data_IF_561124317315
#
_entry.id   IF_561124317315
#
_cell.length_a   1.000
_cell.length_b   1.000
_cell.length_c   1.000
_cell.angle_alpha   90.00
_cell.angle_beta   90.00
_cell.angle_gamma   90.00
#
_symmetry.space_group_name_H-M   'P 1'
#
loop_
_entity.id
_entity.type
_entity.pdbx_description
1 polymer ?
#
# COMPACT_ATOMS: atom_id res chain seq x y z
N UNK A 1 -63.88 14.38 8.86
CA UNK A 1 -62.97 13.61 9.75
C UNK A 1 -61.89 13.82 8.48
N UNK A 2 -60.75 14.56 8.64
CA UNK A 2 -59.81 14.56 7.37
C UNK A 2 -58.73 15.35 8.58
N UNK A 3 -58.04 14.92 9.08
CA UNK A 3 -57.17 15.77 10.00
C UNK A 3 -55.57 15.59 8.83
N UNK A 4 -55.36 17.03 8.58
CA UNK A 4 -54.43 18.02 8.12
C UNK A 4 -53.45 17.05 9.43
N UNK A 5 -52.14 16.34 8.61
CA UNK A 5 -50.75 16.07 9.38
C UNK A 5 -49.92 17.78 8.95
N UNK A 6 -49.93 18.55 9.87
CA UNK A 6 -48.87 19.71 9.90
C UNK A 6 -46.84 18.81 10.21
N UNK A 7 -46.69 18.90 9.36
CA UNK A 7 -45.34 17.90 8.81
C UNK A 7 -44.35 19.33 9.54
N UNK A 8 -44.11 19.55 10.90
CA UNK A 8 -43.32 20.81 11.53
C UNK A 8 -41.90 20.69 10.14
N UNK A 9 -41.26 22.11 9.68
CA UNK A 9 -39.77 21.98 8.99
C UNK A 9 -39.50 21.99 10.01
N UNK A 10 -37.95 21.55 10.11
CA UNK A 10 -36.96 21.19 10.52
C UNK A 10 -36.15 22.42 10.07
N UNK A 11 -35.85 23.96 11.31
CA UNK A 11 -35.17 24.72 10.57
C UNK A 11 -33.75 24.14 11.09
N UNK A 12 -33.33 24.16 9.72
CA UNK A 12 -31.70 24.01 10.01
C UNK A 12 -31.11 25.07 11.21
N UNK A 13 -30.08 24.53 11.85
CA UNK A 13 -29.48 25.53 12.87
C UNK A 13 -28.51 26.18 12.10
N UNK A 14 -28.07 25.75 10.96
CA UNK A 14 -26.55 26.13 10.39
C UNK A 14 -27.00 27.67 9.33
N UNK A 15 -28.39 28.24 9.00
CA UNK A 15 -28.44 29.07 8.56
C UNK A 15 -28.95 30.64 8.15
N UNK A 16 -28.45 31.03 10.04
CA UNK A 16 -27.81 32.29 10.36
C UNK A 16 -26.48 32.99 10.76
N UNK A 17 -25.59 32.09 10.15
CA UNK A 17 -24.10 32.27 10.14
C UNK A 17 -23.71 32.95 9.27
N UNK A 18 -23.38 34.51 8.95
CA UNK A 18 -22.95 35.50 8.22
C UNK A 18 -22.07 34.48 7.10
N UNK A 19 -21.79 34.60 5.73
CA UNK A 19 -20.77 34.14 4.86
C UNK A 19 -19.57 34.56 5.02
N UNK A 20 -19.26 35.57 5.78
CA UNK A 20 -17.54 35.07 6.48
C UNK A 20 -17.50 34.36 7.49
N UNK A 21 -18.49 34.16 8.01
CA UNK A 21 -17.59 33.01 9.52
C UNK A 21 -17.84 31.76 8.34
N UNK A 22 -18.85 31.08 7.84
CA UNK A 22 -18.05 29.86 6.89
C UNK A 22 -17.46 29.69 5.86
N UNK A 23 -16.85 31.33 5.29
CA UNK A 23 -15.83 31.57 4.68
C UNK A 23 -14.14 31.50 5.33
N UNK A 24 -14.51 31.85 6.81
CA UNK A 24 -13.31 31.56 7.59
C UNK A 24 -13.54 30.15 8.36
N UNK A 25 -14.39 29.59 8.50
CA UNK A 25 -14.61 27.87 9.16
C UNK A 25 -14.15 27.26 7.22
N UNK A 26 -14.24 27.36 6.44
CA UNK A 26 -13.57 26.85 5.43
C UNK A 26 -12.34 27.19 5.19
N UNK A 27 -11.54 28.34 5.27
CA UNK A 27 -10.43 28.44 5.34
C UNK A 27 -9.44 27.95 6.40
N UNK A 28 -9.93 28.01 7.60
CA UNK A 28 -9.29 27.15 8.96
C UNK A 28 -9.81 25.64 8.68
N UNK A 29 -10.85 25.07 8.15
CA UNK A 29 -10.95 23.63 8.18
C UNK A 29 -9.94 23.04 6.47
N UNK A 30 -9.73 24.01 5.92
CA UNK A 30 -8.63 24.04 4.71
C UNK A 30 -7.47 24.14 4.91
N UNK A 31 -7.07 24.93 5.25
CA UNK A 31 -6.07 25.25 6.19
C UNK A 31 -5.04 23.60 7.46
N UNK A 32 -6.46 23.60 7.87
CA UNK A 32 -5.94 22.01 9.15
C UNK A 32 -5.80 20.98 8.07
N UNK A 33 -6.61 20.35 7.19
CA UNK A 33 -6.87 19.59 6.09
C UNK A 33 -5.42 19.54 4.97
N UNK A 34 -4.64 20.83 5.17
CA UNK A 34 -3.74 21.22 3.96
C UNK A 34 -2.59 20.68 4.72
N UNK A 35 -2.78 21.12 6.11
CA UNK A 35 -1.30 20.84 6.89
C UNK A 35 -1.47 19.20 7.68
N UNK A 36 -2.22 18.90 7.72
CA UNK A 36 -2.94 17.39 7.79
C UNK A 36 -2.14 16.50 6.49
N UNK A 37 -2.17 16.88 5.62
CA UNK A 37 -2.20 16.59 4.06
C UNK A 37 -0.56 16.45 4.46
N UNK A 38 0.37 17.58 4.59
CA UNK A 38 1.44 17.32 4.32
C UNK A 38 2.32 17.03 5.37
N UNK A 39 1.66 16.49 6.86
CA UNK A 39 2.04 16.34 8.37
C UNK A 39 1.81 14.89 8.38
N UNK A 40 0.58 14.14 8.36
CA UNK A 40 0.46 13.08 9.08
C UNK A 40 -0.16 12.17 8.64
N UNK A 41 -0.66 12.19 7.00
CA UNK A 41 -1.30 10.88 6.46
C UNK A 41 -0.88 10.82 4.86
N UNK A 42 -0.22 10.13 4.49
CA UNK A 42 0.15 9.34 2.84
C UNK A 42 -1.18 8.69 3.02
N UNK A 43 -2.39 9.69 2.03
CA UNK A 43 -3.80 8.79 1.61
C UNK A 43 -4.53 9.87 0.78
N UNK A 44 -5.69 9.31 -0.05
CA UNK A 44 -6.85 9.87 -0.32
C UNK A 44 -7.36 11.03 0.36
N UNK A 45 -7.49 10.69 1.86
CA UNK A 45 -8.67 10.62 2.75
C UNK A 45 -8.46 12.52 2.84
N UNK A 46 -7.53 13.21 2.48
CA UNK A 46 -7.55 14.76 2.64
C UNK A 46 -8.36 15.16 1.61
N UNK A 47 -7.96 14.52 -0.13
CA UNK A 47 -8.08 14.79 -1.06
C UNK A 47 -9.72 14.93 -1.42
N UNK A 48 -10.64 13.67 -0.56
CA UNK A 48 -11.73 13.66 -0.43
C UNK A 48 -12.79 14.65 0.47
N UNK A 49 -12.29 14.72 1.65
CA UNK A 49 -12.48 15.96 2.02
C UNK A 49 -12.40 17.20 1.62
N UNK A 50 -11.52 17.73 0.93
CA UNK A 50 -11.46 18.56 0.45
C UNK A 50 -12.89 18.80 -0.89
N UNK A 51 -12.91 17.50 -2.00
CA UNK A 51 -13.55 17.13 -2.39
C UNK A 51 -15.08 17.56 -2.30
N UNK A 52 -15.65 17.11 -0.93
CA UNK A 52 -16.89 17.20 -0.64
C UNK A 52 -17.28 18.70 0.43
N UNK A 53 -15.98 19.34 0.40
CA UNK A 53 -16.63 20.56 0.90
C UNK A 53 -17.71 21.51 0.59
N UNK A 54 -17.29 21.55 -0.63
CA UNK A 54 -18.77 22.10 -1.45
C UNK A 54 -20.09 21.49 -1.21
N UNK A 55 -20.41 20.40 -0.42
CA UNK A 55 -21.44 20.34 -0.33
C UNK A 55 -22.29 20.64 1.13
N UNK A 56 -21.04 21.45 1.73
CA UNK A 56 -21.61 22.24 3.22
C UNK A 56 -21.73 23.95 2.68
N UNK A 57 -21.67 24.03 0.85
CA UNK A 57 -22.07 25.21 0.66
C UNK A 57 -23.58 25.70 -0.22
N UNK A 58 -24.25 27.09 0.19
CA UNK A 58 -25.46 26.95 -0.81
C UNK A 58 -25.44 26.80 -1.93
N UNK A 59 -26.68 26.02 -1.79
CA UNK A 59 -26.82 25.53 -3.57
C UNK A 59 -26.27 26.31 -4.82
N UNK A 60 -26.39 27.81 -4.59
CA UNK A 60 -26.05 29.06 -5.41
C UNK A 60 -24.60 28.85 -5.50
N UNK A 61 -23.91 28.88 -4.79
CA UNK A 61 -22.16 28.96 -4.51
C UNK A 61 -21.36 28.97 -6.09
N UNK A 62 -21.94 27.87 -6.87
CA UNK A 62 -21.39 27.52 -8.28
C UNK A 62 -21.65 29.01 -9.14
N UNK A 63 -22.78 29.71 -8.97
CA UNK A 63 -23.01 31.06 -9.64
C UNK A 63 -22.22 32.00 -9.14
N UNK A 64 -22.61 31.88 -7.83
CA UNK A 64 -22.20 33.30 -7.06
C UNK A 64 -20.57 33.22 -7.45
N UNK A 65 -19.63 32.54 -7.06
CA UNK A 65 -18.87 32.16 -7.65
C UNK A 65 -17.96 32.50 -9.23
N UNK A 66 -19.15 32.27 -10.22
CA UNK A 66 -18.90 32.29 -11.43
C UNK A 66 -19.15 33.88 -11.86
N UNK A 67 -20.36 34.52 -11.23
CA UNK A 67 -20.29 36.05 -11.59
C UNK A 67 -19.46 36.76 -11.13
N UNK A 68 -18.65 36.16 -9.76
CA UNK A 68 -17.61 36.82 -8.96
C UNK A 68 -16.02 36.96 -10.09
N UNK A 69 -15.91 35.96 -10.70
CA UNK A 69 -14.91 36.04 -11.69
C UNK A 69 -15.27 36.72 -13.25
N UNK A 70 -16.70 36.71 -13.70
CA UNK A 70 -16.96 37.32 -14.97
C UNK A 70 -17.17 39.10 -14.08
N UNK A 71 -16.85 39.22 -13.05
CA UNK A 71 -16.01 40.29 -13.01
C UNK A 71 -17.69 41.19 -12.19
N UNK A 72 -19.28 40.60 -12.47
CA UNK A 72 -20.66 41.33 -12.42
C UNK A 72 -20.64 41.40 -10.87
N UNK A 73 -20.95 43.23 -10.48
CA UNK A 73 -21.30 43.39 -9.51
C UNK A 73 -22.47 43.37 -9.03
N UNK A 74 -22.69 42.90 -7.69
CA UNK A 74 -24.14 42.41 -6.84
C UNK A 74 -25.55 43.34 -7.26
N UNK A 75 -25.02 44.73 -7.13
CA UNK A 75 -25.98 45.74 -7.23
C UNK A 75 -26.50 46.04 -8.47
N UNK A 76 -26.50 45.89 -9.49
CA UNK A 76 -27.14 45.94 -10.53
C UNK A 76 -27.95 44.97 -11.27
N UNK A 77 -27.88 43.96 -10.79
CA UNK A 77 -28.68 42.88 -11.21
C UNK A 77 -29.61 42.49 -10.18
N UNK A 78 -29.96 42.66 -8.71
CA UNK A 78 -31.32 42.77 -7.61
C UNK A 78 -32.15 43.61 -7.85
N UNK A 79 -31.70 44.50 -8.69
CA UNK A 79 -33.69 45.35 -9.14
C UNK A 79 -34.02 44.57 -10.13
N UNK A 80 -33.63 44.32 -11.65
CA UNK A 80 -33.82 43.55 -12.67
C UNK A 80 -34.37 42.29 -12.36
N UNK A 81 -34.13 41.56 -11.23
CA UNK A 81 -34.91 40.13 -11.14
C UNK A 81 -36.14 40.27 -10.08
N UNK A 82 -36.62 41.50 -9.68
CA UNK A 82 -37.81 41.79 -9.26
C UNK A 82 -38.85 41.71 -10.21
N UNK A 83 -38.79 41.96 -11.43
CA UNK A 83 -39.80 41.99 -12.65
C UNK A 83 -39.63 40.59 -13.10
N UNK A 84 -38.69 40.18 -13.56
CA UNK A 84 -38.96 39.06 -13.91
C UNK A 84 -38.83 37.79 -13.03
N UNK A 85 -40.48 37.10 -12.40
CA UNK A 85 -40.34 35.97 -11.84
C UNK A 85 -40.74 35.18 -12.74
N UNK A 86 -40.12 34.75 -13.61
CA UNK A 86 -40.61 33.78 -14.51
C UNK A 86 -39.84 32.71 -13.50
N UNK A 87 -41.10 31.73 -13.57
CA UNK A 87 -40.52 30.01 -12.96
C UNK A 87 -39.64 29.97 -13.15
N UNK A 88 -38.35 29.45 -12.25
CA UNK A 88 -37.42 28.91 -12.93
C UNK A 88 -37.50 27.44 -13.58
N UNK A 89 -38.35 26.79 -14.61
CA UNK A 89 -38.42 25.49 -15.23
C UNK A 89 -37.14 24.94 -15.07
N UNK A 90 -36.79 24.43 -14.05
CA UNK A 90 -35.92 23.23 -13.63
C UNK A 90 -36.19 22.00 -14.56
N UNK A 91 -35.28 22.40 -15.38
CA UNK A 91 -34.66 21.15 -16.79
C UNK A 91 -36.23 20.28 -16.59
N UNK A 92 -36.74 19.66 -17.61
CA UNK A 92 -37.43 18.40 -17.33
C UNK A 92 -37.74 17.37 -16.45
N UNK A 93 -38.36 16.54 -16.11
CA UNK A 93 -38.55 15.54 -15.33
C UNK A 93 -37.49 14.59 -15.98
N UNK A 94 -37.36 14.58 -16.80
CA UNK A 94 -36.85 13.10 -17.49
C UNK A 94 -34.95 13.30 -16.89
N UNK A 95 -34.46 14.79 -17.07
CA UNK A 95 -33.47 14.97 -16.35
C UNK A 95 -33.36 14.71 -15.31
N UNK A 96 -34.29 15.01 -14.40
CA UNK A 96 -34.04 14.87 -12.74
C UNK A 96 -34.28 13.46 -12.52
N UNK A 97 -34.88 12.38 -13.49
CA UNK A 97 -35.12 10.78 -13.31
C UNK A 97 -33.49 10.24 -13.81
N UNK A 98 -33.06 10.67 -14.52
CA UNK A 98 -31.85 10.73 -14.84
C UNK A 98 -30.46 11.19 -13.93
N UNK A 99 -30.97 12.00 -13.18
CA UNK A 99 -29.20 12.31 -12.42
C UNK A 99 -30.00 11.59 -11.10
N UNK A 100 -31.64 11.45 -10.71
CA UNK A 100 -31.62 10.18 -9.52
C UNK A 100 -31.28 8.89 -10.02
N UNK A 101 -31.45 8.31 -11.09
CA UNK A 101 -31.06 7.22 -11.08
C UNK A 101 -29.82 6.96 -11.36
N UNK A 102 -28.76 7.62 -11.58
CA UNK A 102 -27.43 7.81 -11.73
C UNK A 102 -26.55 8.07 -10.07
N UNK A 103 -27.18 8.47 -9.35
CA UNK A 103 -26.80 8.72 -7.41
C UNK A 103 -27.46 7.70 -7.52
N UNK A 104 -28.67 7.08 -7.37
CA UNK A 104 -29.35 5.72 -7.18
C UNK A 104 -28.04 4.78 -7.43
N UNK A 105 -27.53 4.45 -7.86
CA UNK A 105 -26.45 3.63 -8.67
C UNK A 105 -24.82 3.63 -8.47
N UNK A 106 -24.83 5.02 -8.36
CA UNK A 106 -23.99 5.02 -7.44
C UNK A 106 -23.80 5.12 -5.67
N UNK A 107 -24.62 5.31 -5.13
CA UNK A 107 -25.35 4.41 -3.62
C UNK A 107 -25.22 3.20 -4.04
N UNK A 108 -25.95 2.45 -4.59
CA UNK A 108 -25.68 1.04 -4.91
C UNK A 108 -24.09 0.80 -4.86
N UNK A 109 -23.49 1.18 -5.67
CA UNK A 109 -21.79 0.53 -6.03
C UNK A 109 -21.21 1.08 -4.60
N UNK A 110 -21.36 1.69 -4.30
CA UNK A 110 -20.53 2.32 -2.79
C UNK A 110 -20.69 1.68 -1.57
N UNK A 111 -22.35 0.97 -1.95
CA UNK A 111 -22.72 -0.09 -0.76
C UNK A 111 -22.36 -1.64 -1.25
N UNK A 112 -22.44 -1.60 -2.30
CA UNK A 112 -21.71 -3.19 -2.90
C UNK A 112 -20.03 -3.64 -2.80
N UNK A 113 -19.17 -2.43 -3.22
CA UNK A 113 -18.12 -2.62 -3.33
C UNK A 113 -17.22 -3.79 -2.34
N UNK A 114 -17.52 -2.89 -1.12
CA UNK A 114 -17.11 -2.84 0.06
C UNK A 114 -17.38 -4.75 0.04
N UNK A 115 -18.65 -4.99 0.05
CA UNK A 115 -19.22 -6.50 0.36
C UNK A 115 -18.52 -7.63 -1.15
N UNK A 116 -18.02 -7.19 -2.00
CA UNK A 116 -17.41 -7.95 -3.71
C UNK A 116 -16.66 -9.26 -3.09
N UNK A 117 -15.79 -9.19 -1.88
CA UNK A 117 -15.20 -10.54 -1.85
C UNK A 117 -15.74 -11.68 -2.06
N UNK A 118 -16.71 -12.10 -2.85
CA UNK A 118 -17.51 -13.50 -3.38
C UNK A 118 -16.83 -13.22 -4.98
N UNK A 119 -17.02 -12.45 -5.51
CA UNK A 119 -16.85 -11.92 -6.93
C UNK A 119 -15.38 -11.73 -6.90
N UNK A 120 -14.59 -10.91 -6.01
CA UNK A 120 -13.82 -10.46 -6.89
C UNK A 120 -12.39 -11.16 -5.70
N UNK A 121 -12.41 -12.70 -6.11
CA UNK A 121 -11.55 -13.64 -5.20
C UNK A 121 -9.89 -13.53 -5.74
N UNK A 122 -9.75 -13.12 -7.00
CA UNK A 122 -8.25 -12.72 -7.42
C UNK A 122 -7.52 -11.19 -6.71
N UNK A 123 -8.46 -10.69 -5.88
CA UNK A 123 -7.95 -9.80 -5.23
C UNK A 123 -7.55 -10.25 -3.63
N UNK A 124 -8.04 -11.56 -3.17
CA UNK A 124 -8.14 -11.46 -1.96
C UNK A 124 -6.56 -12.46 -2.02
N UNK A 125 -5.73 -12.45 -0.59
CA UNK A 125 -5.00 -12.76 -0.38
C UNK A 125 -5.52 -13.41 0.91
N UNK A 126 -4.05 -12.95 1.91
CA UNK A 126 -4.39 -13.39 2.85
C UNK A 126 -5.92 -12.50 3.87
N UNK A 127 -6.21 -11.76 3.04
CA UNK A 127 -7.16 -10.47 3.67
C UNK A 127 -8.18 -10.57 2.73
N UNK A 128 -9.49 -10.99 2.94
CA UNK A 128 -10.81 -10.71 1.96
C UNK A 128 -10.84 -9.16 1.57
N UNK A 129 -11.07 -8.99 0.22
CA UNK A 129 -10.73 -7.67 -0.25
C UNK A 129 -10.45 -6.74 -0.81
N UNK A 130 -11.18 -6.09 -2.15
CA UNK A 130 -10.27 -5.37 -3.11
C UNK A 130 -9.63 -3.91 -2.17
N UNK A 131 -8.94 -4.19 -2.38
CA UNK A 131 -7.70 -3.00 -1.75
C UNK A 131 -8.03 -1.69 -1.73
N UNK A 132 -8.18 -1.07 -1.37
CA UNK A 132 -8.82 0.18 -1.00
C UNK A 132 -10.34 0.42 -1.22
N UNK A 133 -11.36 -0.65 -1.34
CA UNK A 133 -12.53 -0.76 -1.16
C UNK A 133 -13.43 -1.54 -0.34
N UNK A 134 -12.44 -2.65 0.18
CA UNK A 134 -13.16 -2.96 1.70
C UNK A 134 -13.10 -2.23 2.92
N UNK A 135 -13.83 -2.34 3.71
CA UNK A 135 -14.22 -1.97 5.01
C UNK A 135 -12.98 -1.98 6.01
N UNK A 136 -12.52 -3.55 5.92
CA UNK A 136 -11.29 -3.84 6.89
C UNK A 136 -10.00 -3.05 6.71
N UNK A 137 -9.97 -2.35 5.73
CA UNK A 137 -8.41 -1.40 4.99
C UNK A 137 -7.69 -1.12 6.24
N UNK A 138 -8.36 -0.43 7.30
CA UNK A 138 -7.35 -0.14 8.33
C UNK A 138 -7.02 -1.16 9.85
N UNK A 139 -7.69 -2.38 9.35
CA UNK A 139 -7.73 -3.24 10.41
C UNK A 139 -6.17 -3.99 10.46
N UNK A 140 -5.18 -3.90 9.72
CA UNK A 140 -4.52 -4.78 9.02
C UNK A 140 -2.56 -3.53 8.54
N UNK A 141 -2.13 -3.81 9.29
CA UNK A 141 -0.87 -3.80 9.40
C UNK A 141 -0.01 -4.95 8.59
N UNK A 142 0.96 -4.40 7.84
CA UNK A 142 2.21 -5.29 6.78
C UNK A 142 3.34 -5.28 6.97
N UNK A 143 4.31 -5.75 7.22
CA UNK A 143 5.43 -5.62 7.35
C UNK A 143 6.97 -6.59 6.80
N UNK A 144 7.42 -6.10 6.06
CA UNK A 144 8.28 -6.81 5.20
C UNK A 144 9.79 -7.15 5.49
N UNK A 145 10.46 -8.68 5.99
CA UNK A 145 11.71 -8.49 6.26
C UNK A 145 12.50 -8.64 5.22
N UNK A 146 12.27 -9.72 3.85
CA UNK A 146 12.85 -10.11 2.94
C UNK A 146 12.22 -10.41 1.74
N UNK A 147 12.60 -9.71 0.82
CA UNK A 147 11.91 -9.82 -0.86
C UNK A 147 12.98 -9.66 -1.97
N UNK A 148 12.62 -10.70 -2.67
CA UNK A 148 14.24 -11.37 -3.44
C UNK A 148 13.31 -11.61 -4.64
N UNK A 149 13.82 -10.61 -6.05
CA UNK A 149 13.13 -11.27 -7.52
C UNK A 149 14.64 -12.05 -8.03
N UNK A 150 14.36 -13.40 -8.32
CA UNK A 150 14.68 -14.39 -8.92
C UNK A 150 14.26 -14.39 -10.32
N UNK A 151 15.50 -13.90 -11.49
CA UNK A 151 15.23 -14.26 -12.85
C UNK A 151 16.19 -15.72 -12.83
N UNK A 152 15.68 -16.56 -13.74
CA UNK A 152 16.56 -18.03 -14.02
C UNK A 152 16.24 -18.11 -15.24
N UNK A 153 17.40 -17.67 -15.79
CA UNK A 153 18.14 -18.10 -17.87
C UNK A 153 17.56 -19.66 -17.56
N UNK A 154 16.92 -20.17 -18.43
CA UNK A 154 16.56 -21.26 -19.05
C UNK A 154 17.46 -21.32 -19.91
N UNK A 155 18.72 -20.74 -20.06
CA UNK A 155 19.34 -21.06 -21.75
C UNK A 155 20.82 -22.07 -20.52
N UNK A 156 21.18 -21.05 -19.71
CA UNK A 156 22.04 -21.25 -19.19
C UNK A 156 22.05 -21.97 -17.99
N UNK A 157 20.89 -21.88 -17.01
CA UNK A 157 20.93 -21.98 -15.90
C UNK A 157 21.43 -20.97 -14.66
N UNK A 158 21.71 -20.08 -15.38
CA UNK A 158 22.15 -18.62 -14.38
C UNK A 158 20.64 -18.38 -13.31
N UNK A 159 21.29 -17.41 -12.43
CA UNK A 159 20.48 -16.73 -11.52
C UNK A 159 20.49 -15.68 -11.28
N UNK A 160 19.95 -14.78 -11.53
CA UNK A 160 19.88 -13.40 -11.63
C UNK A 160 19.23 -12.62 -10.50
N UNK A 161 19.67 -11.63 -9.49
CA UNK A 161 18.85 -11.45 -8.40
C UNK A 161 18.90 -9.81 -8.95
N UNK A 162 17.34 -9.19 -8.90
CA UNK A 162 17.32 -8.04 -8.60
C UNK A 162 16.83 -7.08 -7.42
N UNK A 163 17.21 -5.86 -7.21
CA UNK A 163 16.35 -5.14 -6.12
C UNK A 163 15.77 -4.72 -6.12
N UNK A 164 14.21 -5.29 -5.45
CA UNK A 164 12.53 -4.96 -5.48
C UNK A 164 12.53 -3.58 -5.97
N UNK A 165 13.22 -2.80 -5.50
CA UNK A 165 12.99 -1.01 -5.56
C UNK A 165 13.73 -0.69 -6.91
N UNK A 166 14.14 -1.05 -7.97
CA UNK A 166 14.96 -0.78 -9.43
C UNK A 166 13.82 0.03 -9.95
N UNK A 167 12.19 -0.46 -10.30
CA UNK A 167 11.80 -0.19 -10.89
C UNK A 167 10.57 1.30 -10.23
N UNK A 168 9.87 0.23 -9.27
CA UNK A 168 8.92 0.64 -8.34
C UNK A 168 9.54 0.85 -7.20
N UNK A 169 9.43 2.43 -6.96
CA UNK A 169 9.67 2.75 -5.32
C UNK A 169 8.55 2.63 -4.06
N UNK A 170 7.42 1.73 -4.58
CA UNK A 170 6.35 1.63 -3.51
C UNK A 170 6.54 -0.05 -3.35
N UNK A 171 6.26 -0.09 -1.86
CA UNK A 171 6.15 -1.32 -1.02
C UNK A 171 5.08 -1.88 -1.63
N UNK A 172 3.87 -1.41 -1.99
CA UNK A 172 2.60 -2.20 -2.04
C UNK A 172 2.41 -3.29 -3.22
N UNK A 173 3.54 -3.39 -4.25
CA UNK A 173 2.96 -4.64 -5.43
C UNK A 173 3.62 -5.51 -5.23
N UNK A 174 4.27 -6.03 -4.21
CA UNK A 174 4.37 -7.27 -2.94
C UNK A 174 3.41 -7.61 -2.41
N UNK A 175 2.58 -6.55 -1.52
CA UNK A 175 1.48 -7.07 -0.86
C UNK A 175 0.40 -7.81 -1.37
N UNK A 176 0.15 -7.66 -2.97
CA UNK A 176 -1.26 -7.66 -3.48
C UNK A 176 -0.92 -8.82 -5.06
N UNK A 177 -1.29 -10.01 -5.09
CA UNK A 177 -1.31 -10.58 -5.91
C UNK A 177 -1.07 -10.19 -7.70
N UNK A 178 -2.61 -8.95 -7.34
CA UNK A 178 -2.62 -8.48 -8.86
C UNK A 178 -1.20 -7.47 -8.66
N UNK A 179 -0.80 -6.74 -8.54
CA UNK A 179 0.05 -5.81 -8.26
C UNK A 179 0.83 -6.60 -8.80
N UNK A 180 1.70 -8.02 -7.99
CA UNK A 180 2.91 -8.59 -8.47
C UNK A 180 2.87 -8.73 -9.44
N UNK A 181 1.54 -9.93 -9.84
CA UNK A 181 1.57 -10.40 -11.70
C UNK A 181 2.00 -8.97 -12.57
N UNK A 182 1.24 -8.03 -12.52
CA UNK A 182 1.19 -6.65 -13.21
C UNK A 182 3.19 -6.21 -13.09
N UNK A 183 3.84 -6.39 -11.96
CA UNK A 183 5.18 -6.24 -11.96
C UNK A 183 5.82 -7.36 -12.79
N UNK A 184 5.65 -8.52 -12.89
CA UNK A 184 6.13 -9.06 -13.64
C UNK A 184 6.39 -9.47 -14.89
N UNK A 185 4.93 -8.82 -15.36
CA UNK A 185 4.92 -8.80 -16.56
C UNK A 185 5.52 -7.39 -17.22
N UNK A 186 5.54 -6.17 -16.12
CA UNK A 186 6.29 -4.80 -16.09
C UNK A 186 8.05 -5.10 -16.30
N UNK A 187 8.63 -6.06 -15.66
CA UNK A 187 9.83 -6.41 -15.73
C UNK A 187 10.22 -6.97 -16.74
N UNK A 188 9.07 -8.10 -17.56
CA UNK A 188 9.57 -8.38 -18.64
C UNK A 188 9.50 -7.60 -19.66
N UNK A 189 8.53 -6.64 -20.27
CA UNK A 189 8.49 -5.72 -21.01
C UNK A 189 10.15 -5.08 -20.97
N UNK A 190 10.42 -4.61 -19.87
CA UNK A 190 11.72 -4.10 -19.62
C UNK A 190 13.15 -4.96 -20.06
N UNK A 191 12.92 -6.05 -19.60
CA UNK A 191 14.30 -7.20 -19.92
C UNK A 191 13.79 -7.05 -21.22
N UNK A 192 12.86 -7.84 -22.35
CA UNK A 192 13.21 -7.95 -23.22
C UNK A 192 13.43 -6.55 -24.34
N UNK A 193 13.19 -5.42 -23.87
CA UNK A 193 13.78 -4.48 -24.63
C UNK A 193 15.21 -3.83 -24.05
N UNK A 194 15.95 -4.57 -23.39
CA UNK A 194 17.27 -4.08 -22.80
C UNK A 194 18.60 -5.48 -22.96
N UNK A 195 17.77 -6.39 -22.94
CA UNK A 195 18.98 -7.68 -22.93
C UNK A 195 18.23 -8.41 -23.86
N UNK A 196 18.41 -8.23 -25.28
CA UNK A 196 18.22 -9.05 -26.59
C UNK A 196 18.51 -10.13 -26.35
N UNK A 197 19.63 -10.73 -26.00
CA UNK A 197 20.07 -11.88 -25.57
C UNK A 197 19.35 -13.31 -24.64
N UNK A 198 18.65 -12.40 -23.72
CA UNK A 198 18.05 -12.98 -22.16
C UNK A 198 16.24 -13.53 -22.89
N UNK A 199 15.90 -14.65 -24.05
CA UNK A 199 14.97 -14.49 -24.16
C UNK A 199 14.15 -15.58 -23.44
N UNK A 200 15.03 -16.79 -22.79
CA UNK A 200 13.96 -17.83 -22.02
C UNK A 200 14.52 -17.92 -20.30
N UNK A 201 13.78 -16.99 -20.00
CA UNK A 201 13.74 -16.70 -18.46
C UNK A 201 12.56 -16.77 -17.51
N UNK A 202 12.57 -17.42 -16.43
CA UNK A 202 11.24 -17.60 -15.58
C UNK A 202 11.38 -16.33 -14.59
N UNK A 203 10.48 -15.50 -13.74
CA UNK A 203 10.43 -15.11 -12.87
C UNK A 203 9.67 -15.74 -11.42
N UNK A 204 10.99 -15.33 -10.40
CA UNK A 204 10.31 -16.09 -9.33
C UNK A 204 10.79 -14.86 -8.10
N UNK A 205 9.39 -15.06 -7.42
CA UNK A 205 9.26 -14.08 -6.23
C UNK A 205 9.09 -14.83 -4.63
N UNK A 206 10.41 -14.43 -4.52
CA UNK A 206 10.27 -14.65 -2.78
C UNK A 206 10.22 -13.49 -1.63
N UNK A 207 9.19 -13.49 -1.09
CA UNK A 207 8.57 -12.01 -0.43
C UNK A 207 7.98 -12.51 0.60
N UNK A 208 8.95 -12.59 1.70
CA UNK A 208 8.57 -12.52 3.59
C UNK A 208 7.85 -11.14 3.98
N UNK A 209 6.36 -11.91 4.64
CA UNK A 209 5.59 -10.76 4.62
C UNK A 209 4.92 -11.37 6.72
N UNK A 210 4.56 -10.19 7.22
CA UNK A 210 4.18 -10.77 8.63
C UNK A 210 2.46 -9.69 8.38
N UNK A 211 2.02 -10.11 8.68
CA UNK A 211 0.07 -9.36 9.54
C UNK A 211 0.01 -9.45 10.41
N UNK A 212 -0.41 -8.01 11.20
CA UNK A 212 -0.52 -7.65 12.45
C UNK A 212 0.18 -8.73 13.34
N UNK A 213 1.46 -8.64 13.10
CA UNK A 213 2.71 -8.95 14.18
C UNK A 213 2.69 -11.02 14.35
N UNK A 214 2.29 -11.47 13.66
CA UNK A 214 2.40 -12.31 13.28
C UNK A 214 3.70 -12.92 13.26
N UNK A 215 3.92 -14.31 12.64
CA UNK A 215 4.88 -14.97 12.03
C UNK A 215 5.61 -14.50 10.26
N UNK A 216 6.45 -13.88 10.08
CA UNK A 216 6.99 -13.92 9.14
C UNK A 216 6.99 -14.93 8.01
N UNK A 217 6.41 -15.04 7.37
CA UNK A 217 5.98 -15.86 5.92
C UNK A 217 5.90 -15.74 4.93
N UNK A 218 6.11 -16.77 3.57
CA UNK A 218 5.98 -16.57 2.22
C UNK A 218 5.07 -16.20 2.22
N UNK A 219 4.29 -15.08 1.20
CA UNK A 219 3.56 -14.53 0.58
C UNK A 219 3.01 -15.31 -0.60
N UNK A 220 4.05 -15.37 -1.38
CA UNK A 220 3.70 -16.05 -2.94
C UNK A 220 5.15 -17.62 -2.78
N UNK A 221 4.45 -18.39 -3.72
CA UNK A 221 4.94 -19.77 -3.78
C UNK A 221 6.87 -19.16 -4.37
N UNK A 222 7.86 -19.44 -3.63
CA UNK A 222 8.66 -19.19 -4.30
C UNK A 222 9.11 -20.07 -5.71
N UNK A 223 8.64 -21.36 -5.91
CA UNK A 223 8.80 -22.51 -6.83
C UNK A 223 7.90 -21.98 -8.08
N UNK A 224 7.10 -20.88 -8.39
CA UNK A 224 6.29 -20.93 -9.53
C UNK A 224 6.68 -19.61 -10.34
N UNK A 225 6.54 -19.93 -11.83
CA UNK A 225 7.36 -18.85 -12.13
C UNK A 225 6.07 -17.86 -13.27
N UNK A 226 6.29 -17.07 -12.23
CA UNK A 226 5.05 -15.76 -11.86
C UNK A 226 4.87 -14.88 -13.56
N UNK A 227 5.54 -15.60 -14.92
CA UNK A 227 5.20 -15.09 -15.88
C UNK A 227 3.91 -16.18 -16.52
N UNK A 228 4.33 -17.31 -16.32
CA UNK A 228 3.30 -18.11 -16.69
C UNK A 228 2.26 -18.32 -15.45
N UNK A 229 2.43 -18.27 -14.46
CA UNK A 229 1.12 -18.15 -13.37
C UNK A 229 0.03 -17.68 -13.78
N UNK A 230 -0.69 -18.64 -13.50
CA UNK A 230 -2.61 -18.04 -14.05
C UNK A 230 -2.74 -17.00 -12.96
N UNK A 231 -3.58 -15.68 -13.36
CA UNK A 231 -3.91 -14.41 -12.69
C UNK A 231 -5.61 -14.05 -13.11
N UNK A 232 -6.35 -14.20 -12.36
CA UNK A 232 -7.87 -13.54 -13.05
C UNK A 232 -8.70 -12.48 -11.97
N UNK A 233 -9.09 -11.68 -11.97
CA UNK A 233 -10.28 -10.80 -11.01
C UNK A 233 -11.00 -12.21 -10.20
N UNK A 234 -11.65 -12.79 -10.73
CA UNK A 234 -12.83 -13.69 -10.10
C UNK A 234 -12.66 -15.06 -9.77
N UNK A 235 -11.20 -15.50 -9.38
CA UNK A 235 -10.33 -16.50 -9.33
C UNK A 235 -9.58 -16.09 -8.51
N UNK A 236 -9.79 -17.39 -6.80
CA UNK A 236 -8.85 -17.27 -6.22
C UNK A 236 -6.82 -17.52 -6.41
N UNK A 237 -6.08 -17.24 -6.08
CA UNK A 237 -4.73 -16.44 -6.84
C UNK A 237 -4.39 -17.81 -6.21
N UNK A 238 -3.84 -19.25 -7.11
CA UNK A 238 -3.11 -20.86 -6.75
C UNK A 238 -1.63 -20.69 -6.19
N UNK A 239 -1.09 -19.37 -6.49
CA UNK A 239 0.45 -19.18 -6.08
C UNK A 239 0.36 -18.33 -5.07
N UNK A 240 -0.80 -17.83 -4.39
CA UNK A 240 -0.20 -17.19 -2.97
C UNK A 240 -0.77 -17.92 -2.01
N UNK A 241 0.46 -17.90 -1.27
CA UNK A 241 0.59 -19.12 0.13
C UNK A 241 -0.38 -19.16 1.37
N UNK A 242 -0.91 -19.86 1.44
CA UNK A 242 -2.27 -19.50 2.53
C UNK A 242 -1.43 -19.02 3.64
N UNK A 243 -2.58 -18.19 4.70
CA UNK A 243 -2.66 -17.41 5.91
C UNK A 243 -2.06 -18.82 6.52
N UNK A 244 -0.94 -18.87 7.83
CA UNK A 244 -0.48 -19.94 8.50
C UNK A 244 -1.84 -19.36 10.11
N UNK A 245 -2.92 -19.54 10.11
CA UNK A 245 -3.64 -19.28 11.06
C UNK A 245 -3.57 -20.34 12.10
N UNK A 246 -3.18 -21.32 12.15
CA UNK A 246 -2.11 -22.12 13.36
C UNK A 246 -1.68 -22.23 14.06
N UNK A 247 -0.86 -21.26 13.60
CA UNK A 247 0.16 -21.04 14.57
C UNK A 247 0.25 -19.32 14.79
N UNK A 248 -1.79 -18.81 15.17
CA UNK A 248 -2.08 -17.32 15.90
C UNK A 248 -2.19 -17.67 17.82
N UNK A 249 -2.38 -19.32 17.68
CA UNK A 249 -2.17 -19.00 19.52
C UNK A 249 -1.20 -18.63 19.88
N UNK A 250 0.11 -19.04 19.32
CA UNK A 250 1.17 -18.57 19.89
C UNK A 250 1.32 -17.13 19.66
N UNK A 251 0.70 -16.25 19.44
CA UNK A 251 1.07 -14.83 19.63
C UNK A 251 1.23 -14.11 21.06
N UNK A 252 0.40 -14.74 21.95
CA UNK A 252 0.84 -14.39 23.25
C UNK A 252 2.17 -14.88 24.07
N UNK A 253 3.25 -16.09 23.46
CA UNK A 253 4.31 -16.36 23.88
C UNK A 253 5.64 -15.92 22.78
N UNK A 254 5.07 -15.26 21.64
CA UNK A 254 5.95 -14.56 21.03
C UNK A 254 6.02 -13.03 21.54
N UNK A 255 4.97 -12.70 21.88
CA UNK A 255 5.16 -11.32 22.77
C UNK A 255 5.90 -11.61 24.02
N UNK A 256 5.84 -12.70 25.01
CA UNK A 256 6.67 -13.12 26.74
C UNK A 256 7.69 -13.28 25.98
N UNK A 257 7.93 -14.06 24.73
CA UNK A 257 9.35 -14.25 24.37
C UNK A 257 10.15 -12.73 23.57
N UNK A 258 9.42 -11.74 23.03
CA UNK A 258 10.05 -10.56 22.36
C UNK A 258 10.50 -9.90 23.78
N UNK A 259 9.17 -9.90 24.63
CA UNK A 259 9.60 -8.45 26.12
C UNK A 259 10.95 -9.47 26.99
N UNK A 260 11.05 -11.13 26.82
CA UNK A 260 12.17 -11.17 27.72
C UNK A 260 13.36 -10.68 26.84
N UNK A 261 13.61 -11.02 25.25
CA UNK A 261 14.36 -10.66 24.69
C UNK A 261 15.01 -9.25 25.00
N UNK A 262 14.06 -8.46 24.82
CA UNK A 262 14.33 -7.16 25.16
C UNK A 262 15.03 -6.97 26.57
N UNK A 263 14.55 -7.50 27.63
CA UNK A 263 14.84 -7.61 28.37
C UNK A 263 16.68 -7.17 28.85
N UNK A 264 17.01 -8.17 28.28
CA UNK A 264 18.41 -8.74 27.88
C UNK A 264 19.75 -7.58 27.33
N UNK A 265 19.05 -6.83 26.55
CA UNK A 265 19.64 -5.39 25.98
C UNK A 265 18.58 -4.45 25.57
N UNK A 266 18.98 -3.19 25.70
CA UNK A 266 18.08 -2.23 24.44
C UNK A 266 18.56 -2.77 22.74
N UNK A 267 19.54 -3.42 22.61
CA UNK A 267 19.99 -3.82 21.57
C UNK A 267 19.45 -4.78 20.77
N UNK A 268 18.64 -5.83 22.32
CA UNK A 268 18.59 -7.59 21.51
C UNK A 268 17.28 -7.35 20.84
N UNK A 269 17.05 -7.76 19.28
CA UNK A 269 15.90 -8.40 19.16
C UNK A 269 15.46 -9.64 18.82
N UNK A 270 14.28 -10.19 18.34
CA UNK A 270 13.86 -11.18 18.08
C UNK A 270 12.99 -11.11 16.65
N UNK A 271 13.14 -11.58 15.74
CA UNK A 271 12.28 -11.87 14.45
C UNK A 271 11.83 -13.58 14.48
N UNK A 272 10.53 -13.72 14.13
CA UNK A 272 9.74 -14.91 14.02
C UNK A 272 9.43 -15.23 12.94
N UNK A 273 9.92 -16.05 12.26
CA UNK A 273 9.85 -16.94 10.88
C UNK A 273 8.78 -18.01 11.09
N UNK A 274 7.84 -18.58 9.82
CA UNK A 274 6.93 -19.71 9.85
C UNK A 274 7.48 -19.78 8.61
N UNK A 275 7.87 -21.22 7.70
CA UNK A 275 7.66 -21.55 6.62
C UNK A 275 7.53 -23.05 5.98
N UNK A 276 6.66 -23.28 4.55
CA UNK A 276 6.22 -24.49 4.63
C UNK A 276 7.24 -25.77 4.22
N UNK A 277 6.64 -27.02 4.39
CA UNK A 277 6.85 -28.13 3.95
C UNK A 277 8.33 -27.92 2.83
N UNK A 278 9.17 -27.98 2.63
CA UNK A 278 9.91 -28.43 1.68
C UNK A 278 10.40 -27.33 0.68
N UNK A 279 10.40 -26.11 1.66
CA UNK A 279 10.55 -24.58 1.54
C UNK A 279 12.44 -24.32 2.07
N UNK A 280 12.87 -23.34 1.26
CA UNK A 280 14.18 -22.89 1.55
C UNK A 280 14.48 -21.71 1.82
N UNK A 281 14.43 -21.82 3.21
CA UNK A 281 15.07 -19.86 3.45
C UNK A 281 16.42 -19.81 3.11
N UNK A 282 16.87 -19.13 2.47
CA UNK A 282 18.77 -18.63 2.26
C UNK A 282 18.09 -17.43 2.34
N UNK A 283 19.15 -16.99 3.72
CA UNK A 283 19.10 -15.34 4.34
C UNK A 283 20.96 -15.13 4.24
N UNK A 284 21.35 -14.03 4.52
CA UNK A 284 22.59 -13.56 4.66
C UNK A 284 22.05 -12.91 6.11
N UNK A 285 23.36 -12.88 6.97
CA UNK A 285 23.30 -11.88 8.18
C UNK A 285 24.42 -11.07 8.24
N UNK A 286 24.08 -9.90 8.52
CA UNK A 286 24.74 -8.94 8.04
C UNK A 286 25.56 -8.83 9.21
N UNK A 287 27.12 -8.58 8.94
CA UNK A 287 28.18 -8.34 9.89
C UNK A 287 27.73 -7.43 11.43
N UNK A 288 26.90 -6.53 11.35
CA UNK A 288 26.68 -5.73 12.80
C UNK A 288 25.68 -6.50 13.33
N UNK A 289 25.34 -7.27 13.17
CA UNK A 289 24.41 -8.69 14.37
C UNK A 289 25.51 -9.51 15.05
N UNK A 290 25.39 -9.27 16.18
CA UNK A 290 25.98 -9.85 17.05
C UNK A 290 24.98 -11.55 17.63
N UNK A 291 26.18 -12.23 17.95
CA UNK A 291 25.26 -13.16 19.00
C UNK A 291 23.99 -13.61 18.47
N UNK A 292 23.94 -14.09 17.35
CA UNK A 292 22.45 -14.20 16.57
C UNK A 292 22.41 -16.19 17.04
N UNK A 293 21.70 -16.40 17.62
CA UNK A 293 20.97 -17.46 17.66
C UNK A 293 19.86 -18.16 16.98
N UNK A 294 19.63 -19.48 16.51
CA UNK A 294 18.14 -19.58 15.68
C UNK A 294 18.07 -20.73 16.72
N UNK A 295 16.69 -20.49 17.29
CA UNK A 295 15.71 -21.63 18.13
C UNK A 295 14.54 -21.98 17.57
N UNK A 296 14.49 -23.48 17.31
CA UNK A 296 13.03 -23.91 16.23
C UNK A 296 11.97 -23.80 17.70
N UNK A 297 11.09 -23.23 17.16
CA UNK A 297 9.80 -23.17 17.91
C UNK A 297 8.57 -24.44 17.69
N UNK A 298 8.67 -24.92 17.06
CA UNK A 298 7.71 -25.67 16.67
C UNK A 298 8.56 -26.66 14.89
N UNK A 299 7.81 -27.85 14.70
CA UNK A 299 8.66 -29.12 13.90
C UNK A 299 9.84 -28.99 13.75
N UNK A 300 10.35 -29.04 12.26
CA UNK A 300 11.99 -29.50 12.16
C UNK A 300 12.50 -28.90 11.18
N UNK A 301 13.64 -28.42 11.46
CA UNK A 301 14.13 -27.53 10.14
C UNK A 301 15.42 -28.43 10.03
N UNK A 302 16.29 -28.78 8.65
CA UNK A 302 17.48 -28.29 8.61
C UNK A 302 18.47 -27.18 8.14
N UNK A 303 19.52 -26.72 9.26
CA UNK A 303 20.20 -25.57 9.28
C UNK A 303 21.45 -26.23 8.34
N UNK A 304 21.52 -25.51 7.30
CA UNK A 304 22.80 -25.58 6.56
C UNK A 304 23.70 -24.37 6.65
N UNK A 305 24.86 -24.21 6.76
CA UNK A 305 25.80 -22.97 6.38
C UNK A 305 27.54 -23.63 6.25
N UNK A 306 27.50 -22.80 5.26
CA UNK A 306 28.62 -23.17 4.46
C UNK A 306 28.54 -24.88 3.56
N UNK A 307 29.58 -25.86 4.65
CA UNK A 307 29.59 -27.23 4.24
C UNK A 307 28.78 -28.25 4.94
N UNK A 308 28.84 -27.32 6.39
CA UNK A 308 27.87 -28.31 7.89
C UNK A 308 26.16 -27.95 7.88
N UNK A 309 26.06 -29.22 7.81
CA UNK A 309 24.18 -29.53 7.64
C UNK A 309 24.16 -29.58 9.26
N UNK A 310 22.82 -28.93 10.25
CA UNK A 310 22.54 -29.42 11.67
C UNK A 310 20.51 -29.71 11.31
N UNK A 311 20.56 -31.01 11.66
CA UNK A 311 19.28 -31.01 12.15
C UNK A 311 19.00 -30.92 13.59
N UNK A 312 17.97 -29.92 13.43
CA UNK A 312 17.40 -28.75 14.88
C UNK A 312 15.66 -29.09 14.71
N UNK A 313 15.15 -30.00 15.75
CA UNK A 313 14.03 -30.48 16.03
C UNK A 313 13.52 -29.36 17.08
N UNK A 314 11.55 -29.27 17.31
CA UNK A 314 11.32 -28.28 18.51
C UNK A 314 12.20 -28.20 19.93
N UNK A 315 12.68 -27.14 20.28
CA UNK A 315 13.45 -26.23 21.56
C UNK A 315 15.17 -26.61 20.95
N UNK A 316 15.16 -27.08 20.10
CA UNK A 316 17.17 -27.32 19.55
C UNK A 316 17.08 -25.66 19.18
N UNK A 317 18.53 -25.53 19.70
CA UNK A 317 18.48 -23.60 19.26
C UNK A 317 20.32 -24.24 18.80
N UNK A 318 20.51 -23.57 17.55
CA UNK A 318 22.09 -23.25 16.75
C UNK A 318 22.76 -21.98 17.03
N UNK A 319 24.05 -21.81 17.00
CA UNK A 319 24.66 -20.38 16.71
C UNK A 319 24.29 -20.55 15.49
N UNK A 320 24.40 -18.89 14.77
CA UNK A 320 24.46 -18.59 13.37
C UNK A 320 25.57 -17.65 13.45
N UNK A 321 26.78 -18.10 12.53
CA UNK A 321 27.87 -17.00 11.94
C UNK A 321 27.11 -15.19 11.15
N UNK A 322 27.83 -14.54 11.92
CA UNK A 322 27.95 -13.51 11.38
C UNK A 322 28.35 -13.34 9.84
N UNK A 323 27.86 -12.07 8.74
CA UNK A 323 28.42 -12.13 7.68
C UNK A 323 28.64 -13.33 6.54
N UNK A 324 27.93 -14.22 7.30
CA UNK A 324 27.48 -15.77 6.53
C UNK A 324 26.13 -15.81 5.50
N UNK A 325 25.56 -16.84 4.69
CA UNK A 325 24.97 -17.13 3.69
C UNK A 325 24.66 -18.16 4.74
N UNK A 326 23.22 -18.49 5.45
CA UNK A 326 22.86 -19.91 5.84
C UNK A 326 21.47 -20.56 5.11
N UNK A 327 21.44 -21.62 5.24
CA UNK A 327 20.20 -22.41 5.05
C UNK A 327 19.58 -23.01 5.82
N UNK A 328 17.77 -22.27 6.21
CA UNK A 328 16.81 -23.29 6.59
C UNK A 328 15.84 -23.97 5.73
N UNK A 329 16.27 -25.54 5.44
CA UNK A 329 14.93 -26.01 5.25
C UNK A 329 14.09 -26.45 5.99
N UNK A 330 13.08 -25.98 5.56
CA UNK A 330 11.29 -27.47 6.69
C UNK A 330 11.89 -28.55 5.97
N UNK A 331 11.95 -28.95 6.67
CA UNK A 331 12.08 -31.40 6.75
C UNK A 331 10.48 -31.80 7.19
N UNK A 332 9.90 -30.89 8.24
CA UNK A 332 8.79 -31.41 8.95
C UNK A 332 7.85 -31.95 7.78
N UNK A 333 6.33 -32.57 7.97
CA UNK A 333 4.97 -32.35 7.38
C UNK A 333 4.30 -31.49 7.76
N UNK A 334 4.12 -30.72 8.09
CA UNK A 334 4.02 -29.29 8.77
C UNK A 334 4.58 -27.85 8.37
N UNK A 335 4.19 -26.69 8.64
CA UNK A 335 5.01 -26.14 8.62
C UNK A 335 5.69 -25.67 9.99
N UNK A 336 7.33 -25.47 9.83
CA UNK A 336 8.07 -25.26 11.12
C UNK A 336 8.28 -23.50 11.24
N UNK A 337 7.73 -23.48 12.44
CA UNK A 337 8.10 -22.18 13.32
C UNK A 337 9.64 -22.20 14.23
N UNK A 338 10.36 -21.16 13.91
CA UNK A 338 11.68 -20.87 14.26
C UNK A 338 11.60 -18.99 14.84
N UNK A 339 12.89 -19.08 15.23
CA UNK A 339 13.46 -17.30 15.82
C UNK A 339 14.81 -17.27 15.43
N UNK A 340 14.53 -16.30 15.09
CA UNK A 340 16.28 -15.09 15.07
C UNK A 340 16.18 -14.43 16.63
N UNK A 341 16.88 -14.70 17.76
CA UNK A 341 17.43 -13.60 18.40
C UNK A 341 18.95 -12.72 18.34
N UNK A 342 18.76 -11.97 18.23
CA UNK A 342 20.45 -10.80 17.57
C UNK A 342 20.50 -10.10 18.88
N UNK A 343 21.74 -9.23 18.93
CA UNK A 343 22.07 -8.28 19.55
C UNK A 343 22.40 -7.33 18.11
N UNK A 344 22.20 -6.43 17.94
CA UNK A 344 22.43 -5.25 17.32
C UNK A 344 23.62 -4.81 17.56
N UNK A 345 25.09 -4.42 17.17
CA UNK A 345 26.29 -4.23 17.01
C UNK A 345 26.80 -2.94 16.65
N UNK A 346 25.99 -2.24 15.92
CA UNK A 346 26.06 -1.14 15.30
C UNK A 346 26.63 0.18 16.31
N UNK A 347 27.86 0.37 16.46
CA UNK A 347 28.49 0.99 17.27
C UNK A 347 28.43 1.17 18.93
N UNK A 348 29.08 0.38 19.21
CA UNK A 348 29.96 0.40 20.81
C UNK A 348 29.98 2.22 20.72
N UNK A 349 29.69 2.74 21.89
CA UNK A 349 30.08 4.54 21.99
C UNK A 349 31.29 4.22 22.53
N UNK A 350 32.27 4.77 21.46
CA UNK A 350 33.34 5.56 21.17
C UNK A 350 32.80 6.71 21.86
N UNK A 351 33.16 7.41 22.78
CA UNK A 351 32.61 8.61 23.17
C UNK A 351 32.69 9.93 22.23
N UNK A 352 31.94 10.07 21.25
CA UNK A 352 31.58 10.89 20.63
C UNK A 352 30.67 11.97 20.89
N UNK A 353 30.51 13.05 21.59
CA UNK A 353 29.14 13.62 22.06
C UNK A 353 28.07 13.28 20.88
N UNK A 354 27.12 12.42 21.13
CA UNK A 354 25.35 12.49 20.39
C UNK A 354 25.32 13.59 19.71
N UNK A 355 25.23 13.17 18.52
CA UNK A 355 24.67 14.91 17.43
C UNK A 355 23.80 14.80 18.01
N UNK A 356 23.30 16.39 18.37
CA UNK A 356 21.88 16.98 19.55
C UNK A 356 20.62 16.27 18.08
N UNK A 357 19.53 15.80 18.75
CA UNK A 357 18.76 15.48 17.84
C UNK A 357 18.42 16.12 16.41
N UNK A 358 18.73 15.08 15.73
CA UNK A 358 18.94 16.27 14.19
C UNK A 358 17.87 17.00 13.94
N UNK A 359 18.15 18.05 13.61
CA UNK A 359 17.22 18.97 12.82
C UNK A 359 16.83 18.33 11.58
N UNK A 360 15.61 18.27 10.75
CA UNK A 360 15.70 17.65 9.51
C UNK A 360 15.92 19.34 8.73
N UNK A 361 16.68 18.49 7.97
CA UNK A 361 17.44 19.63 7.37
C UNK A 361 15.77 20.95 6.55
N UNK A 362 16.71 22.11 6.62
CA UNK A 362 15.09 23.28 6.66
C UNK A 362 14.94 23.14 5.12
N UNK A 363 15.60 22.11 4.05
CA UNK A 363 14.92 22.17 2.69
C UNK A 363 14.40 20.25 3.08
N UNK A 364 14.20 19.54 4.09
CA UNK A 364 13.56 18.45 3.83
C UNK A 364 12.06 18.38 3.43
N UNK A 365 11.23 19.25 3.93
CA UNK A 365 9.94 19.47 3.38
C UNK A 365 10.02 19.89 1.79
N UNK A 366 10.60 21.12 1.58
CA UNK A 366 10.84 21.62 0.59
C UNK A 366 11.38 20.26 -0.83
N UNK A 367 12.44 19.38 -0.76
CA UNK A 367 12.57 18.68 -1.59
C UNK A 367 11.65 17.41 -1.21
N UNK A 368 10.88 17.14 -0.29
CA UNK A 368 10.22 15.86 -0.23
C UNK A 368 8.84 16.49 -1.00
N UNK A 369 8.33 18.02 -0.98
CA UNK A 369 7.27 17.96 -1.73
C UNK A 369 7.80 18.38 -3.51
N UNK A 370 8.97 18.99 -3.40
CA UNK A 370 9.29 18.38 -5.24
C UNK A 370 9.22 17.27 -5.36
N UNK A 371 9.78 16.45 -4.70
CA UNK A 371 9.93 14.99 -4.89
C UNK A 371 8.94 13.94 -5.09
N UNK A 372 7.46 14.74 -4.67
CA UNK A 372 6.59 14.31 -4.49
C UNK A 372 5.64 15.23 -6.00
N UNK A 373 6.03 15.65 -6.29
CA UNK A 373 5.36 16.75 -7.47
C UNK A 373 6.14 16.13 -8.73
N UNK A 374 7.30 15.93 -9.13
CA UNK A 374 8.35 15.21 -10.14
C UNK A 374 7.62 13.77 -10.03
N UNK A 375 7.39 13.09 -8.89
CA UNK A 375 6.42 12.06 -9.38
C UNK A 375 5.10 11.87 -9.63
N UNK A 376 4.24 12.59 -9.47
CA UNK A 376 2.92 13.12 -10.01
C UNK A 376 3.13 13.56 -11.97
N UNK A 377 4.09 14.24 -11.43
CA UNK A 377 4.10 14.90 -13.08
C UNK A 377 4.88 13.40 -13.90
N UNK A 378 5.56 12.71 -13.45
CA UNK A 378 6.12 11.50 -14.17
C UNK A 378 4.99 10.55 -14.26
N UNK A 379 4.11 10.18 -13.23
CA UNK A 379 2.86 9.28 -13.74
C UNK A 379 2.12 10.21 -14.78
N UNK A 380 1.72 11.25 -15.23
CA UNK A 380 0.65 11.94 -15.71
C UNK A 380 1.47 11.67 -17.34
N UNK A 381 2.46 12.01 -16.91
CA UNK A 381 3.57 11.39 -18.57
C UNK A 381 3.44 10.36 -18.73
N UNK A 382 3.45 9.07 -18.27
CA UNK A 382 3.18 7.89 -18.36
C UNK A 382 2.10 7.67 -18.56
N UNK A 383 0.85 8.16 -18.23
CA UNK A 383 -0.29 7.83 -18.37
C UNK A 383 -0.76 8.52 -19.48
N UNK A 384 -0.10 10.04 -19.75
CA UNK A 384 -0.65 10.33 -21.31
C UNK A 384 0.10 9.54 -22.38
N UNK A 385 1.28 8.75 -22.29
CA UNK A 385 1.96 8.38 -23.16
C UNK A 385 0.88 6.99 -23.23
N UNK A 386 0.32 6.46 -22.56
CA UNK A 386 -0.19 5.10 -22.06
C UNK A 386 -1.42 5.36 -22.88
N UNK A 387 -2.26 6.36 -22.56
CA UNK A 387 -3.36 6.40 -23.55
C UNK A 387 -3.10 6.95 -24.69
N UNK A 388 -2.22 7.76 -25.12
CA UNK A 388 -1.50 8.18 -26.59
C UNK A 388 -1.36 7.02 -27.46
N UNK A 389 -0.95 5.78 -26.98
CA UNK A 389 -0.26 4.47 -27.41
C UNK A 389 -1.73 3.52 -27.76
N UNK A 390 -2.22 3.49 -26.60
CA UNK A 390 -4.00 3.00 -26.85
C UNK A 390 -4.63 3.14 -27.86
N UNK A 391 -4.97 4.87 -28.21
CA UNK A 391 -5.77 5.69 -28.91
C UNK A 391 -4.66 5.83 -30.29
N UNK A 392 -3.19 5.64 -30.41
CA UNK A 392 -3.01 6.20 -31.49
C UNK A 392 -1.82 5.60 -32.07
N UNK A 393 -1.44 3.87 -31.33
CA UNK A 393 -0.39 3.43 -31.58
C UNK A 393 1.13 3.79 -31.29
N UNK A 394 1.10 5.70 -31.02
CA UNK A 394 2.12 6.14 -31.16
C UNK A 394 2.98 5.99 -29.75
N UNK A 395 4.08 5.67 -30.20
CA UNK A 395 5.37 5.78 -28.61
C UNK A 395 5.37 6.63 -28.79
N UNK A 396 5.66 7.65 -27.73
CA UNK A 396 6.36 9.38 -27.65
C UNK A 396 7.57 8.64 -26.61
N UNK A 397 8.57 8.50 -27.57
CA UNK A 397 9.85 8.69 -26.81
C UNK A 397 10.18 9.66 -25.91
N UNK A 398 10.55 9.81 -24.71
CA UNK A 398 10.94 10.98 -23.02
C UNK A 398 12.59 10.85 -23.84
N UNK A 399 12.55 12.44 -24.09
CA UNK A 399 14.35 12.96 -24.28
C UNK A 399 14.50 13.49 -23.18
N UNK A 400 15.15 12.69 -22.05
CA UNK A 400 15.34 12.83 -20.52
C UNK A 400 16.29 13.94 -20.68
N UNK A 401 16.55 14.70 -20.10
CA UNK A 401 17.36 16.13 -20.26
C UNK A 401 18.51 15.44 -19.09
N UNK A 402 19.58 14.99 -19.26
CA UNK A 402 20.88 15.03 -18.06
C UNK A 402 20.99 15.98 -18.05
N UNK A 403 21.30 16.27 -16.54
CA UNK A 403 21.82 17.48 -16.24
C UNK A 403 22.72 17.11 -15.80
N UNK A 404 24.18 17.71 -16.31
CA UNK A 404 25.57 17.64 -15.55
C UNK A 404 25.85 17.90 -14.28
#
# INVERSE_FOLDING_TARGET
>A
TSHEFIVPTCHDPFSSTSFAIRYLQFCYVFQTSLVLICTLFPGMFPYVCLATMPLFFDNDWPRKVARRWRGESTLKTDLKKKMDKENPTVSGPIKRKFVAFGFLCHVALQLFLPYSHCITKGYNNWTNGLYGYSWDMMVHTWSSTLTTIKIENKDNGEDIYLSPTAWVSTDKWFKHADMAYQYAHCLKRHIDATEAEMKNYSLHFDIWMSLNGRFQQRMYDPTVDILEAPWSPFRQTPWVMPLLSDLSDRRQKMGEIENEVLTWSNRSAVLFIADFPGLVLENYIHKDLGNITLTVLEGEVLYRVDDEEELLCEGASTRVPPATFHKVLTTSSTPSSYMYTYLNTTEAPESTPLPSKGRLPTNYATKAFWRKIDNILRSIALMSNAFLKIMFNVPMMRRVKISD
#
